data_IF_914563226902
#
_entry.id   IF_914563226902
#
_cell.length_a   1.000
_cell.length_b   1.000
_cell.length_c   1.000
_cell.angle_alpha   90.00
_cell.angle_beta   90.00
_cell.angle_gamma   90.00
#
_symmetry.space_group_name_H-M   'P 1'
#
loop_
_entity.id
_entity.type
_entity.pdbx_description
1 polymer ?
#
# COMPACT_ATOMS: atom_id res chain seq x y z
N UNK A 1 -8.96 -16.96 12.61
CA UNK A 1 -8.65 -17.30 11.26
C UNK A 1 -9.20 -16.55 10.31
N UNK A 2 -10.70 -16.17 10.10
CA UNK A 2 -11.25 -15.41 9.36
C UNK A 2 -11.20 -13.49 9.68
N UNK A 3 -11.05 -13.43 11.35
CA UNK A 3 -10.59 -12.19 12.12
C UNK A 3 -9.32 -11.13 11.68
N UNK A 4 -8.22 -12.22 11.71
CA UNK A 4 -7.01 -11.97 11.16
C UNK A 4 -6.49 -11.20 9.83
N UNK A 5 -7.36 -11.85 9.19
CA UNK A 5 -7.63 -11.75 7.84
C UNK A 5 -8.06 -10.07 7.34
N UNK A 6 -9.44 -9.88 8.22
CA UNK A 6 -9.57 -8.50 7.86
C UNK A 6 -9.15 -7.51 8.39
N UNK A 7 -8.15 -7.62 9.84
CA UNK A 7 -7.29 -6.45 10.20
C UNK A 7 -6.31 -6.03 9.25
N UNK A 8 -5.34 -7.74 8.57
CA UNK A 8 -4.65 -7.41 7.46
C UNK A 8 -5.48 -6.21 6.47
N UNK A 9 -6.68 -7.04 5.88
CA UNK A 9 -7.02 -6.08 5.03
C UNK A 9 -7.51 -4.10 5.30
N UNK A 10 -7.74 -4.23 6.25
CA UNK A 10 -7.72 -2.88 6.69
C UNK A 10 -6.56 -1.81 7.24
N UNK A 11 -5.38 -2.43 7.20
CA UNK A 11 -4.15 -1.98 7.39
C UNK A 11 -3.65 -1.82 5.78
N UNK A 12 -3.75 -2.66 5.38
CA UNK A 12 -3.50 -2.41 3.56
C UNK A 12 -4.47 -1.58 2.86
N UNK A 13 -5.55 -1.51 3.51
CA UNK A 13 -6.56 -0.33 2.58
C UNK A 13 -5.97 1.03 3.14
N UNK A 14 -5.96 1.14 4.22
CA UNK A 14 -5.06 2.41 5.08
C UNK A 14 -3.94 2.62 4.21
N UNK A 15 -2.63 1.56 4.15
CA UNK A 15 -1.80 2.04 3.36
C UNK A 15 -2.24 2.69 2.27
N UNK A 16 -2.92 2.23 1.52
CA UNK A 16 -3.05 2.53 -0.17
C UNK A 16 -3.70 3.92 -0.23
N UNK A 17 -4.43 4.15 1.03
CA UNK A 17 -4.97 5.71 0.90
C UNK A 17 -4.03 6.73 0.61
N UNK A 18 -3.02 6.06 2.00
CA UNK A 18 -1.66 7.60 1.58
C UNK A 18 -1.62 7.64 -0.12
N UNK A 19 -1.39 6.77 -0.93
CA UNK A 19 -0.99 6.76 -2.67
C UNK A 19 -2.23 8.05 -3.22
N UNK A 20 -3.54 8.10 -2.86
CA UNK A 20 -4.17 8.82 -3.41
C UNK A 20 -3.93 9.79 -4.01
N UNK A 21 -3.12 10.49 -3.55
CA UNK A 21 -2.44 11.93 -3.72
C UNK A 21 -0.75 11.99 -3.95
N UNK A 22 -0.53 10.89 -3.98
CA UNK A 22 1.06 10.88 -3.78
C UNK A 22 1.43 9.95 -4.55
N UNK A 23 2.90 9.47 -5.02
CA UNK A 23 3.74 8.86 -6.01
C UNK A 23 4.12 7.75 -5.11
N UNK A 24 4.92 8.78 -3.40
CA UNK A 24 5.49 8.10 -3.15
C UNK A 24 5.35 8.40 -1.60
N UNK A 25 5.50 7.82 -0.57
CA UNK A 25 5.14 8.31 0.86
C UNK A 25 6.75 7.39 1.80
N UNK A 26 6.74 8.32 2.80
CA UNK A 26 7.84 7.86 3.69
C UNK A 26 7.67 7.02 5.24
N UNK A 27 8.24 6.04 5.46
CA UNK A 27 7.64 4.71 6.30
C UNK A 27 9.26 4.95 7.73
N UNK A 28 8.68 4.78 8.61
CA UNK A 28 9.52 4.40 9.86
C UNK A 28 9.54 3.41 10.28
N UNK A 29 8.69 2.21 10.25
CA UNK A 29 8.97 0.58 10.41
C UNK A 29 8.60 0.09 9.09
N UNK A 30 9.19 -1.11 9.18
CA UNK A 30 8.53 -2.08 8.06
C UNK A 30 7.32 -3.55 9.02
N UNK A 31 6.06 -2.94 8.19
CA UNK A 31 4.93 -3.32 9.36
C UNK A 31 4.10 -4.89 8.34
N UNK A 32 3.16 -5.25 9.09
CA UNK A 32 2.66 -6.80 8.21
C UNK A 32 2.32 -5.87 6.55
N UNK A 33 1.09 -4.99 7.09
CA UNK A 33 0.93 -4.67 5.45
C UNK A 33 1.64 -3.84 4.61
N UNK A 34 3.10 -3.71 4.79
CA UNK A 34 3.97 -3.02 3.86
C UNK A 34 4.64 -4.44 3.44
N UNK A 35 4.44 -5.61 4.38
CA UNK A 35 5.75 -6.88 3.68
C UNK A 35 4.57 -7.37 2.85
N UNK A 36 3.40 -7.51 3.20
CA UNK A 36 2.52 -7.91 2.39
C UNK A 36 2.25 -7.48 1.03
N UNK A 37 2.16 -5.99 0.72
CA UNK A 37 2.10 -5.24 -0.22
C UNK A 37 3.09 -5.54 -1.30
N UNK A 38 4.76 -5.24 -0.72
CA UNK A 38 6.33 -5.96 -1.30
C UNK A 38 6.11 -7.30 -1.80
N UNK A 39 5.49 -8.53 -0.65
CA UNK A 39 5.27 -9.67 -1.27
C UNK A 39 4.99 -9.81 -2.53
N UNK A 40 3.82 -9.11 -2.71
CA UNK A 40 2.96 -9.15 -3.55
C UNK A 40 3.27 -8.47 -4.93
N UNK A 41 4.43 -7.51 -5.23
CA UNK A 41 4.88 -6.89 -5.77
C UNK A 41 4.03 -5.39 -6.12
N UNK A 42 3.06 -4.98 -5.29
CA UNK A 42 2.58 -4.01 -5.58
C UNK A 42 3.42 -2.68 -5.14
N UNK A 43 4.09 -2.63 -3.90
CA UNK A 43 5.18 -1.70 -3.40
C UNK A 43 6.23 -2.22 -3.70
N UNK A 44 7.04 -1.32 -3.73
CA UNK A 44 8.40 -1.24 -4.00
C UNK A 44 9.11 -0.42 -2.51
N UNK A 45 9.80 -0.96 -2.26
CA UNK A 45 10.42 0.12 -0.93
C UNK A 45 12.35 0.12 -1.44
N UNK A 46 12.18 1.93 -1.00
CA UNK A 46 13.53 2.50 -1.04
C UNK A 46 14.13 2.32 0.40
N UNK A 47 15.06 1.72 1.01
CA UNK A 47 15.85 1.56 2.51
C UNK A 47 16.53 2.62 2.58
N UNK A 48 17.14 3.34 1.59
CA UNK A 48 18.12 4.24 1.85
C UNK A 48 17.32 5.29 1.94
N UNK A 49 16.63 5.55 1.05
CA UNK A 49 15.57 7.00 1.43
C UNK A 49 14.31 7.30 2.39
N UNK A 50 14.39 5.81 2.60
CA UNK A 50 12.58 5.52 3.28
C UNK A 50 11.78 5.87 3.05
N UNK A 51 11.46 5.57 1.83
CA UNK A 51 10.07 5.87 0.82
C UNK A 51 9.79 4.03 0.54
N UNK A 52 8.34 4.57 0.75
CA UNK A 52 7.38 3.28 -0.12
C UNK A 52 6.73 3.41 -1.52
N UNK A 53 7.00 3.14 -2.73
CA UNK A 53 6.07 3.41 -3.94
C UNK A 53 5.74 2.59 -4.57
N UNK A 54 4.52 2.65 -5.85
CA UNK A 54 4.00 1.89 -5.81
C UNK A 54 5.42 1.09 -6.98
N UNK A 55 5.31 -0.14 -7.24
CA UNK A 55 6.08 -1.08 -8.30
C UNK A 55 6.50 -0.09 -9.79
N UNK A 56 5.11 -0.11 -9.93
CA UNK A 56 4.41 0.74 -11.69
C UNK A 56 3.90 1.92 -11.87
N UNK A 57 3.93 2.31 -12.73
CA UNK A 57 2.86 4.08 -12.71
C UNK A 57 1.15 3.04 -12.75
N UNK A 58 1.28 1.32 -13.31
CA UNK A 58 0.00 1.02 -13.57
C UNK A 58 -0.47 0.80 -12.06
N UNK A 59 0.74 0.22 -11.44
CA UNK A 59 0.41 -0.26 -9.96
C UNK A 59 -0.49 1.14 -8.90
N UNK A 60 0.02 2.31 -9.07
CA UNK A 60 -0.48 3.39 -8.41
C UNK A 60 -1.87 3.86 -8.84
N UNK A 61 -2.06 3.66 -10.58
CA UNK A 61 -3.44 4.13 -11.30
C UNK A 61 -4.52 2.90 -10.86
N UNK A 62 -4.04 1.47 -10.01
CA UNK A 62 -4.29 0.48 -9.87
C UNK A 62 -5.15 0.88 -8.34
N UNK A 63 -4.59 1.05 -7.77
CA UNK A 63 -4.68 1.50 -6.48
C UNK A 63 -5.81 2.58 -6.39
N UNK A 64 -5.20 4.02 -6.96
CA UNK A 64 -6.09 5.30 -6.77
C UNK A 64 -7.70 4.46 -7.53
N UNK A 65 -7.93 3.37 -8.46
CA UNK A 65 -9.21 3.42 -8.45
C UNK A 65 -9.85 2.75 -7.95
N UNK A 66 -9.34 1.57 -7.38
CA UNK A 66 -10.12 0.49 -6.16
C UNK A 66 -10.69 1.81 -5.21
N UNK A 67 -9.42 2.34 -4.70
CA UNK A 67 -10.08 3.46 -3.79
C UNK A 67 -10.91 4.43 -4.18
N UNK A 68 -11.55 5.07 -5.19
CA UNK A 68 -12.26 5.46 -6.20
C UNK A 68 -13.75 4.27 -5.96
N UNK A 69 -13.67 3.55 -5.64
CA UNK A 69 -14.99 2.25 -6.26
C UNK A 69 -15.34 1.99 -4.16
N UNK A 70 -14.42 2.05 -3.23
CA UNK A 70 -14.76 1.38 -2.27
C UNK A 70 -15.13 2.30 -1.18
N UNK A 71 -14.97 3.76 -1.66
CA UNK A 71 -15.51 5.01 -1.57
C UNK A 71 -16.73 5.58 -1.74
N UNK A 72 -17.17 4.63 -2.71
CA UNK A 72 -19.04 5.05 -3.48
C UNK A 72 -19.72 4.54 -2.20
#
# INVERSE_FOLDING_TARGET
MEDENNDLFKNVFKLFENFKNRDEIAYRKITEEIVWAVKKNILFINVEEGILKPQSKLDLLAIREILKEILQ
#
